data_IF_062657209437
#
_entry.id   IF_062657209437
#
_cell.length_a   1.000
_cell.length_b   1.000
_cell.length_c   1.000
_cell.angle_alpha   90.00
_cell.angle_beta   90.00
_cell.angle_gamma   90.00
#
_symmetry.space_group_name_H-M   'P 1'
#
loop_
_entity.id
_entity.type
_entity.pdbx_description
1 polymer ?
#
# COMPACT_ATOMS: atom_id res chain seq x y z
N UNK A 1 -20.74 -9.39 -14.43
CA UNK A 1 -19.90 -10.34 -14.56
C UNK A 1 -19.45 -11.88 -13.57
N UNK A 2 -18.99 -12.52 -14.66
CA UNK A 2 -18.78 -13.58 -13.97
C UNK A 2 -17.52 -14.68 -13.17
N UNK A 3 -17.78 -15.02 -12.21
CA UNK A 3 -17.32 -14.94 -10.40
C UNK A 3 -16.04 -15.17 -11.31
N UNK A 4 -15.69 -16.22 -12.10
CA UNK A 4 -14.53 -16.62 -12.46
C UNK A 4 -13.45 -15.60 -13.56
N UNK A 5 -13.95 -14.89 -14.26
CA UNK A 5 -13.57 -13.82 -14.95
C UNK A 5 -13.08 -12.55 -13.81
N UNK A 6 -13.68 -12.27 -12.55
CA UNK A 6 -13.66 -11.44 -11.75
C UNK A 6 -12.54 -11.88 -10.78
N UNK A 7 -12.79 -12.92 -10.44
CA UNK A 7 -11.62 -13.51 -9.71
C UNK A 7 -10.26 -13.69 -10.83
N UNK A 8 -9.90 -14.02 -12.12
CA UNK A 8 -8.92 -13.65 -12.80
C UNK A 8 -8.52 -12.11 -12.89
N UNK A 9 -9.21 -11.45 -13.11
CA UNK A 9 -8.88 -9.57 -12.96
C UNK A 9 -8.50 -9.79 -11.69
N UNK A 10 -9.33 -9.82 -10.34
CA UNK A 10 -8.42 -9.88 -9.08
C UNK A 10 -7.22 -10.09 -9.09
N UNK A 11 -6.89 -11.40 -9.99
CA UNK A 11 -5.12 -11.83 -9.48
C UNK A 11 -4.16 -11.06 -10.37
N UNK A 12 -4.27 -10.73 -11.51
CA UNK A 12 -3.98 -9.39 -12.56
C UNK A 12 -3.41 -8.46 -11.99
N UNK A 13 -4.74 -7.74 -11.41
CA UNK A 13 -4.77 -6.43 -10.41
C UNK A 13 -4.02 -6.58 -9.30
N UNK A 14 -3.61 -7.43 -8.59
CA UNK A 14 -3.13 -8.17 -7.13
C UNK A 14 -1.63 -8.13 -7.90
N UNK A 15 -1.06 -8.45 -8.71
CA UNK A 15 0.05 -9.12 -9.27
C UNK A 15 0.09 -7.77 -9.94
N UNK A 16 -0.12 -6.71 -10.67
CA UNK A 16 -0.33 -5.77 -10.83
C UNK A 16 0.41 -4.55 -9.49
N UNK A 17 -0.42 -4.61 -8.56
CA UNK A 17 0.05 -4.05 -7.63
C UNK A 17 0.97 -4.11 -6.96
N UNK A 18 1.31 -5.59 -6.47
CA UNK A 18 2.78 -6.16 -5.90
C UNK A 18 4.30 -5.67 -6.49
N UNK A 19 3.65 -6.21 -8.34
CA UNK A 19 5.26 -5.36 -8.59
C UNK A 19 5.69 -3.77 -8.53
N UNK A 20 4.02 -2.83 -8.37
CA UNK A 20 4.34 -1.89 -8.58
C UNK A 20 4.77 -1.26 -7.10
N UNK A 21 4.42 -1.76 -6.05
CA UNK A 21 5.36 -1.62 -4.77
C UNK A 21 6.67 -2.52 -4.59
N UNK A 22 6.79 -3.25 -4.99
CA UNK A 22 8.13 -4.28 -5.05
C UNK A 22 9.20 -2.64 -5.57
N UNK A 23 8.73 -2.02 -7.16
CA UNK A 23 9.58 -1.27 -7.76
C UNK A 23 9.96 0.26 -6.36
N UNK A 24 8.52 0.29 -5.75
CA UNK A 24 8.07 1.50 -4.97
C UNK A 24 8.99 0.90 -3.48
N UNK A 25 9.08 0.53 -2.99
CA UNK A 25 10.21 -0.27 -2.34
C UNK A 25 11.75 -0.26 -2.48
N UNK A 26 11.79 -0.35 -3.28
CA UNK A 26 13.46 -0.46 -4.17
C UNK A 26 14.15 1.25 -4.30
N UNK A 27 13.08 1.86 -4.57
CA UNK A 27 12.88 3.06 -4.95
C UNK A 27 13.19 3.92 -3.30
N UNK A 28 12.85 3.63 -2.17
CA UNK A 28 12.88 4.00 -0.76
C UNK A 28 13.83 3.79 -0.71
N UNK A 29 14.41 2.32 -0.76
CA UNK A 29 15.41 2.03 -0.50
C UNK A 29 16.65 3.00 -0.70
N UNK A 30 17.25 2.81 -2.18
CA UNK A 30 17.70 3.85 -2.72
C UNK A 30 17.67 5.45 -2.23
N UNK A 31 16.71 5.81 -2.14
CA UNK A 31 16.77 7.33 -0.85
C UNK A 31 17.69 7.05 0.24
N UNK A 32 17.01 6.26 0.72
CA UNK A 32 18.04 5.82 2.11
C UNK A 32 19.08 5.86 1.98
N UNK A 33 19.66 5.22 1.17
CA UNK A 33 20.96 5.04 0.95
C UNK A 33 21.87 5.97 0.61
N UNK A 34 21.05 6.77 -0.35
CA UNK A 34 21.85 8.06 -1.00
C UNK A 34 22.15 8.77 0.48
N UNK A 35 20.55 9.19 1.25
CA UNK A 35 20.81 10.13 2.41
C UNK A 35 22.01 9.64 3.19
N UNK A 36 22.21 8.38 4.13
CA UNK A 36 22.98 7.92 4.17
C UNK A 36 24.33 8.34 3.81
N UNK A 37 24.63 8.10 2.58
CA UNK A 37 25.77 8.43 1.78
C UNK A 37 26.29 9.76 1.44
N UNK A 38 25.09 10.80 1.73
CA UNK A 38 25.59 12.19 2.00
C UNK A 38 25.70 12.46 2.95
N UNK A 39 25.12 12.18 4.06
CA UNK A 39 25.09 12.33 5.51
C UNK A 39 26.70 12.11 5.95
N UNK A 40 27.73 11.01 5.07
CA UNK A 40 28.66 10.15 5.46
C UNK A 40 29.86 11.22 5.06
N UNK A 41 29.69 11.79 3.46
CA UNK A 41 30.71 12.45 2.99
C UNK A 41 30.53 14.05 3.48
N UNK A 42 29.51 14.17 3.82
CA UNK A 42 29.52 15.52 4.86
C UNK A 42 30.54 15.47 5.86
N UNK A 43 30.29 14.86 6.82
CA UNK A 43 31.50 14.64 8.21
C UNK A 43 33.19 14.18 7.58
N UNK A 44 33.04 13.28 6.16
CA UNK A 44 34.62 13.07 5.88
C UNK A 44 34.85 14.74 5.10
N UNK A 45 33.91 15.40 4.46
CA UNK A 45 34.44 17.03 4.28
C UNK A 45 34.77 17.52 5.67
N UNK A 46 33.76 17.78 6.36
CA UNK A 46 34.69 18.23 7.72
C UNK A 46 35.37 18.10 8.59
N UNK A 47 35.69 16.97 8.64
CA UNK A 47 37.20 15.97 8.84
C UNK A 47 38.38 16.52 8.03
N UNK A 48 38.01 16.68 6.81
CA UNK A 48 39.21 16.70 5.92
C UNK A 48 39.64 18.28 5.83
N UNK A 49 38.34 18.97 6.45
CA UNK A 49 38.33 20.99 6.44
C UNK A 49 39.25 20.99 7.88
N UNK A 50 39.16 19.82 8.62
CA UNK A 50 39.33 20.08 10.16
C UNK A 50 41.07 19.64 10.14
N UNK A 51 41.31 18.40 9.34
CA UNK A 51 42.42 18.51 9.51
C UNK A 51 43.75 19.16 8.70
N UNK A 52 42.64 19.87 7.77
CA UNK A 52 43.58 21.04 6.39
C UNK A 52 43.98 22.03 7.79
N UNK A 53 43.33 22.57 8.68
CA UNK A 53 43.36 23.79 9.41
C UNK A 53 44.38 23.52 10.16
N UNK A 54 44.40 22.16 10.55
CA UNK A 54 45.17 21.47 12.31
C UNK A 54 47.04 21.67 11.14
N UNK A 55 47.08 21.60 10.30
CA UNK A 55 47.96 21.16 9.19
C UNK A 55 49.01 22.39 8.65
N UNK A 56 47.85 23.19 8.14
CA UNK A 56 48.18 25.11 8.64
C UNK A 56 48.58 25.55 9.61
N UNK A 57 48.06 25.17 10.56
CA UNK A 57 48.67 25.50 12.02
C UNK A 57 49.68 25.16 13.17
N UNK A 58 49.94 23.91 12.61
CA UNK A 58 51.04 23.03 12.90
C UNK A 58 52.14 23.36 12.35
N UNK A 59 52.23 24.10 11.18
CA UNK A 59 53.39 24.61 10.12
C UNK A 59 53.33 25.87 10.18
N UNK A 60 52.78 26.84 11.19
CA UNK A 60 52.65 28.21 11.11
C UNK A 60 52.22 28.87 10.49
N UNK A 61 51.76 28.59 9.49
CA UNK A 61 50.90 29.17 8.48
C UNK A 61 51.51 28.69 7.32
N UNK A 62 52.78 28.04 6.80
CA UNK A 62 53.20 27.48 5.79
C UNK A 62 52.54 26.45 4.89
N UNK A 63 51.68 26.22 3.82
CA UNK A 63 51.40 25.56 2.79
C UNK A 63 52.37 24.52 2.80
N UNK A 64 51.60 23.46 3.35
CA UNK A 64 52.67 22.21 3.28
C UNK A 64 52.34 21.24 2.07
N UNK A 65 52.59 20.16 1.35
CA UNK A 65 52.18 18.97 0.61
C UNK A 65 51.43 18.77 1.16
N UNK A 66 51.35 17.87 2.81
CA UNK A 66 50.12 17.42 3.34
C UNK A 66 48.90 18.66 3.62
N UNK A 67 49.17 19.37 3.63
CA UNK A 67 47.92 20.59 3.53
C UNK A 67 47.53 20.82 1.88
N UNK A 68 48.56 20.43 1.09
CA UNK A 68 47.59 21.03 -0.22
C UNK A 68 46.98 18.97 -0.73
N UNK A 69 47.26 18.24 -0.27
CA UNK A 69 46.97 17.21 -0.71
C UNK A 69 45.57 16.81 0.39
N UNK A 70 45.12 17.58 1.82
CA UNK A 70 43.70 17.56 2.47
C UNK A 70 43.05 18.21 1.15
N UNK A 71 43.76 19.79 0.97
CA UNK A 71 42.32 20.54 0.23
C UNK A 71 41.98 19.78 -1.35
N UNK A 72 42.80 18.94 -2.35
CA UNK A 72 42.44 18.17 -3.75
C UNK A 72 41.56 17.26 -2.76
N UNK A 73 41.37 16.20 -1.37
CA UNK A 73 40.51 15.53 -1.19
C UNK A 73 39.28 16.73 -0.87
N UNK A 74 39.21 17.16 -0.04
CA UNK A 74 38.20 18.47 0.61
C UNK A 74 37.42 18.50 -1.28
N UNK A 75 38.44 19.29 -2.28
CA UNK A 75 37.98 19.63 -3.32
C UNK A 75 36.65 18.40 -3.97
N UNK A 76 37.54 16.97 -3.98
CA UNK A 76 36.86 15.75 -4.36
C UNK A 76 35.63 15.36 -3.88
N UNK A 77 35.44 15.60 -2.40
CA UNK A 77 34.94 15.58 -1.49
C UNK A 77 33.68 16.42 -1.75
N UNK A 78 34.13 17.36 -1.94
CA UNK A 78 32.74 18.77 -2.39
C UNK A 78 32.02 18.27 -3.53
N UNK A 79 32.95 17.99 -4.38
CA UNK A 79 31.95 17.75 -6.02
C UNK A 79 31.34 16.47 -5.93
N UNK A 80 32.14 15.91 -5.48
CA UNK A 80 30.92 13.89 -4.86
C UNK A 80 29.58 14.31 -4.48
N UNK A 81 29.66 15.33 -3.34
CA UNK A 81 28.56 15.72 -2.23
C UNK A 81 27.33 16.39 -3.13
N UNK A 82 28.20 17.30 -4.64
CA UNK A 82 26.96 17.75 -5.36
C UNK A 82 26.40 16.77 -6.05
N UNK A 83 27.29 16.05 -6.77
CA UNK A 83 26.80 15.05 -7.46
C UNK A 83 25.72 14.29 -6.82
N UNK A 84 26.18 13.49 -5.94
CA UNK A 84 24.97 13.17 -4.84
C UNK A 84 23.82 13.59 -4.70
N UNK A 85 23.86 14.96 -4.63
CA UNK A 85 22.67 15.88 -4.19
C UNK A 85 21.51 15.71 -5.22
N UNK A 86 22.36 16.00 -6.88
CA UNK A 86 21.94 15.90 -7.87
C UNK A 86 20.76 14.88 -8.52
N UNK A 87 21.33 13.55 -8.10
CA UNK A 87 21.57 11.97 -8.14
C UNK A 87 20.26 11.74 -6.51
N UNK A 88 20.05 12.40 -5.61
CA UNK A 88 18.72 12.10 -4.65
C UNK A 88 17.89 13.08 -5.11
N UNK A 89 17.89 14.02 -5.28
CA UNK A 89 17.21 15.06 -6.27
C UNK A 89 15.82 13.72 -7.00
N UNK A 90 16.78 14.18 -8.37
CA UNK A 90 16.40 12.50 -9.47
C UNK A 90 15.56 11.87 -8.83
N UNK A 91 16.36 11.02 -7.86
CA UNK A 91 15.55 9.86 -7.29
C UNK A 91 14.05 9.81 -6.23
N UNK A 92 13.70 11.28 -5.66
CA UNK A 92 12.60 11.60 -5.08
C UNK A 92 12.03 11.86 -6.27
N UNK A 93 12.10 12.38 -7.22
CA UNK A 93 11.19 12.90 -8.25
C UNK A 93 10.94 11.41 -8.93
N UNK A 94 11.44 9.98 -9.22
CA UNK A 94 11.19 9.12 -9.46
C UNK A 94 10.34 7.61 -8.53
N UNK A 95 10.67 8.31 -7.06
CA UNK A 95 9.71 7.88 -5.51
C UNK A 95 8.38 8.39 -6.03
N UNK A 96 7.99 9.95 -6.56
CA UNK A 96 6.95 10.25 -6.39
C UNK A 96 5.79 9.22 -7.68
N UNK A 97 6.64 9.48 -8.78
CA UNK A 97 6.05 8.30 -9.73
C UNK A 97 5.63 6.99 -9.06
N UNK A 98 6.73 6.04 -8.81
CA UNK A 98 6.55 5.39 -7.97
C UNK A 98 5.02 5.13 -7.06
N UNK A 99 5.22 5.99 -6.56
CA UNK A 99 4.13 6.06 -6.02
C UNK A 99 2.88 6.68 -6.27
N UNK A 100 2.80 7.04 -7.36
CA UNK A 100 1.48 7.22 -8.17
C UNK A 100 1.11 6.35 -9.16
N UNK A 101 1.73 5.34 -9.49
CA UNK A 101 1.54 3.64 -10.42
C UNK A 101 1.41 3.06 -9.17
N UNK A 102 1.71 2.88 -7.96
CA UNK A 102 1.24 1.80 -6.30
C UNK A 102 0.25 1.81 -6.57
N UNK A 103 -0.59 3.05 -6.22
CA UNK A 103 -1.78 4.25 -5.90
C UNK A 103 -2.45 3.64 -7.23
N UNK A 104 -2.13 3.63 -8.62
CA UNK A 104 -3.21 3.54 -9.16
C UNK A 104 -3.57 2.03 -9.45
N UNK A 105 -2.63 0.82 -9.40
CA UNK A 105 -3.05 -0.15 -9.52
C UNK A 105 -3.15 -0.82 -7.92
N UNK A 106 -3.08 0.22 -6.68
CA UNK A 106 -3.68 -0.14 -5.70
C UNK A 106 -5.69 0.10 -5.82
N UNK A 107 -5.44 1.11 -6.75
CA UNK A 107 -7.31 1.46 -6.64
C UNK A 107 -8.02 0.82 -7.69
N UNK A 108 -7.53 0.17 -8.66
CA UNK A 108 -7.57 -0.80 -9.75
C UNK A 108 -7.98 -2.74 -8.71
N UNK A 109 -6.96 -2.70 -7.74
CA UNK A 109 -6.89 -4.20 -7.16
C UNK A 109 -7.87 -4.27 -5.64
N UNK A 110 -8.50 -2.56 -5.47
CA UNK A 110 -9.18 -2.68 -4.04
C UNK A 110 -11.07 -2.59 -5.19
N UNK A 111 -11.54 -1.75 -5.92
CA UNK A 111 -12.58 -1.46 -6.63
C UNK A 111 -12.58 -3.14 -7.44
N UNK A 112 -11.64 -4.06 -7.96
CA UNK A 112 -12.07 -5.66 -8.39
C UNK A 112 -12.18 -6.28 -7.03
N UNK A 113 -11.55 -6.43 -5.99
CA UNK A 113 -11.38 -6.86 -4.77
C UNK A 113 -13.10 -6.86 -4.32
N UNK A 114 -13.59 -5.39 -4.27
CA UNK A 114 -14.98 -5.03 -4.02
C UNK A 114 -16.31 -5.95 -4.28
N UNK A 115 -15.64 -5.52 -6.24
CA UNK A 115 -16.56 -6.36 -6.99
C UNK A 115 -16.67 -7.77 -6.67
N UNK A 116 -15.52 -8.42 -6.59
CA UNK A 116 -15.31 -10.28 -6.34
C UNK A 116 -16.07 -10.39 -5.38
N UNK A 117 -15.85 -9.57 -3.86
CA UNK A 117 -16.84 -9.66 -2.38
C UNK A 117 -18.41 -9.66 -2.59
N UNK A 118 -18.72 -8.88 -3.16
CA UNK A 118 -19.88 -8.74 -3.43
C UNK A 118 -20.70 -9.85 -4.29
N UNK A 119 -19.85 -9.68 -5.32
CA UNK A 119 -20.33 -11.00 -6.40
C UNK A 119 -20.64 -12.16 -5.71
N UNK A 120 -19.29 -12.74 -5.01
CA UNK A 120 -19.39 -13.95 -4.11
C UNK A 120 -20.38 -13.93 -3.12
N UNK A 121 -20.72 -13.08 -2.47
CA UNK A 121 -22.00 -13.05 -0.97
C UNK A 121 -23.19 -13.19 -2.27
N UNK A 122 -23.67 -12.29 -2.92
CA UNK A 122 -24.87 -12.20 -3.98
C UNK A 122 -25.41 -13.66 -4.39
N UNK A 123 -24.05 -14.67 -4.16
CA UNK A 123 -24.01 -16.15 -5.66
C UNK A 123 -23.74 -17.14 -4.09
N UNK A 124 -23.14 -16.78 -2.74
CA UNK A 124 -23.09 -17.67 -1.77
C UNK A 124 -24.32 -17.71 -0.57
N UNK A 125 -25.35 -16.33 -0.62
CA UNK A 125 -26.23 -16.16 0.44
C UNK A 125 -27.66 -16.52 0.22
N UNK A 126 -28.03 -16.83 -1.10
CA UNK A 126 -28.59 -17.60 -1.65
C UNK A 126 -28.65 -19.22 -1.16
N UNK A 127 -27.62 -19.53 -1.36
CA UNK A 127 -27.26 -21.07 -1.13
C UNK A 127 -27.53 -21.56 0.67
N UNK A 128 -27.22 -21.09 1.21
CA UNK A 128 -26.88 -20.67 2.68
C UNK A 128 -28.67 -20.11 3.10
N UNK A 129 -29.16 -19.62 2.73
CA UNK A 129 -30.56 -19.41 2.93
C UNK A 129 -31.67 -20.64 2.48
N UNK A 130 -31.38 -20.97 1.10
CA UNK A 130 -31.86 -22.71 0.93
C UNK A 130 -31.66 -23.20 1.92
N UNK A 131 -30.32 -23.59 2.80
CA UNK A 131 -30.41 -24.30 3.77
C UNK A 131 -31.10 -24.10 5.08
N UNK A 132 -31.40 -22.98 5.27
CA UNK A 132 -32.02 -22.33 6.44
C UNK A 132 -34.02 -22.88 5.97
N UNK A 133 -34.23 -22.58 4.58
CA UNK A 133 -35.85 -22.58 3.69
C UNK A 133 -36.68 -23.84 5.23
N UNK A 134 -35.91 -25.04 5.03
CA UNK A 134 -37.02 -26.00 5.81
C UNK A 134 -37.07 -25.49 7.68
N UNK A 135 -36.32 -24.75 7.66
CA UNK A 135 -36.41 -24.37 8.99
C UNK A 135 -37.36 -23.27 9.32
N UNK A 136 -36.90 -22.28 8.56
CA UNK A 136 -37.98 -20.89 8.30
C UNK A 136 -39.58 -21.36 7.61
N UNK A 137 -39.92 -22.91 7.14
CA UNK A 137 -41.18 -23.03 7.18
C UNK A 137 -41.79 -23.43 8.38
N UNK A 138 -40.93 -24.16 9.07
CA UNK A 138 -41.68 -24.76 9.90
C UNK A 138 -41.94 -23.63 11.46
N UNK A 139 -41.19 -22.48 11.12
CA UNK A 139 -41.50 -20.99 12.26
C UNK A 139 -42.51 -20.78 11.72
N UNK A 140 -42.55 -20.52 10.24
CA UNK A 140 -43.96 -19.68 9.73
C UNK A 140 -44.89 -20.44 9.88
N UNK A 141 -45.32 -21.76 9.89
CA UNK A 141 -46.22 -22.47 10.43
C UNK A 141 -46.83 -22.56 11.91
N UNK A 142 -45.73 -22.77 12.94
CA UNK A 142 -46.07 -22.25 14.26
C UNK A 142 -46.57 -21.15 14.31
N UNK A 143 -45.98 -19.81 14.04
CA UNK A 143 -46.78 -18.83 14.02
C UNK A 143 -48.05 -18.94 13.81
N UNK A 144 -48.65 -19.44 12.23
CA UNK A 144 -49.82 -19.68 11.89
C UNK A 144 -51.05 -20.26 12.90
N UNK A 145 -50.33 -21.61 12.90
CA UNK A 145 -51.06 -22.67 14.08
C UNK A 145 -51.08 -22.06 15.73
N UNK A 146 -50.31 -21.40 16.14
CA UNK A 146 -50.29 -20.42 17.29
C UNK A 146 -51.16 -19.39 17.18
N UNK A 147 -51.59 -18.62 16.66
CA UNK A 147 -52.29 -17.30 16.32
C UNK A 147 -51.18 -16.13 16.75
N UNK A 148 -49.98 -16.39 16.23
CA UNK A 148 -48.71 -15.78 16.42
C UNK A 148 -48.10 -14.74 15.47
N UNK A 149 -48.13 -13.49 15.74
CA UNK A 149 -47.32 -12.45 14.64
C UNK A 149 -45.97 -12.77 13.90
N UNK A 150 -46.13 -12.71 12.60
CA UNK A 150 -44.75 -13.52 12.00
C UNK A 150 -43.19 -12.18 12.68
N UNK A 151 -43.49 -10.99 12.68
CA UNK A 151 -42.51 -9.92 12.66
C UNK A 151 -42.30 -10.35 14.26
N UNK A 152 -42.59 -11.06 15.25
CA UNK A 152 -42.22 -11.83 16.16
C UNK A 152 -41.03 -12.65 15.87
N UNK A 153 -41.33 -13.35 15.50
CA UNK A 153 -40.26 -14.55 14.67
C UNK A 153 -38.98 -13.83 13.65
N UNK A 154 -39.91 -13.04 12.74
CA UNK A 154 -38.52 -12.36 12.41
C UNK A 154 -37.56 -11.23 12.87
N UNK A 155 -38.13 -10.82 14.12
CA UNK A 155 -37.20 -9.90 15.11
C UNK A 155 -36.25 -11.08 16.10
N UNK A 156 -36.51 -12.18 16.34
CA UNK A 156 -36.05 -13.12 16.98
C UNK A 156 -35.07 -13.78 16.25
N UNK A 157 -35.10 -13.80 15.05
CA UNK A 157 -34.12 -14.42 14.05
C UNK A 157 -32.66 -13.39 14.04
N UNK A 158 -33.73 -11.69 13.67
CA UNK A 158 -32.57 -10.82 13.24
C UNK A 158 -31.44 -10.74 14.90
N UNK A 159 -32.38 -10.67 15.95
CA UNK A 159 -31.99 -10.67 17.20
C UNK A 159 -30.68 -11.60 17.69
N UNK A 160 -31.03 -12.99 17.04
CA UNK A 160 -29.72 -14.31 17.06
C UNK A 160 -29.09 -13.74 16.11
N UNK A 161 -29.25 -13.55 14.76
CA UNK A 161 -27.99 -13.38 13.95
C UNK A 161 -26.93 -11.92 14.13
N UNK A 162 -27.92 -11.45 14.98
CA UNK A 162 -26.78 -10.01 16.02
C UNK A 162 -26.24 -10.32 17.03
N UNK A 163 -26.65 -11.14 17.94
CA UNK A 163 -26.17 -11.92 18.86
C UNK A 163 -25.16 -12.54 18.42
N UNK A 164 -24.70 -13.18 17.55
CA UNK A 164 -23.79 -14.15 17.32
C UNK A 164 -22.54 -13.56 17.53
N UNK A 165 -21.41 -14.38 17.92
CA UNK A 165 -19.81 -13.62 17.66
C UNK A 165 -19.59 -13.84 16.37
N UNK A 166 -18.88 -12.96 16.35
CA UNK A 166 -18.20 -12.69 15.49
C UNK A 166 -17.16 -13.51 14.76
N UNK A 167 -15.90 -13.69 15.84
CA UNK A 167 -15.19 -14.35 15.89
C UNK A 167 -15.09 -16.23 15.12
N UNK A 168 -16.27 -16.79 15.83
CA UNK A 168 -16.67 -18.23 15.61
C UNK A 168 -17.48 -18.23 14.04
N UNK A 169 -18.42 -16.80 14.15
CA UNK A 169 -19.12 -17.07 12.54
C UNK A 169 -18.03 -17.08 11.43
N UNK A 170 -16.59 -15.94 11.68
CA UNK A 170 -16.19 -16.16 10.44
C UNK A 170 -15.60 -17.63 10.63
N UNK A 171 -14.60 -18.02 11.80
CA UNK A 171 -14.56 -19.40 11.89
C UNK A 171 -15.25 -20.62 10.78
N UNK A 172 -16.40 -20.53 10.89
CA UNK A 172 -17.49 -21.41 10.73
C UNK A 172 -17.22 -21.38 9.16
N UNK A 173 -17.75 -19.95 8.38
CA UNK A 173 -17.35 -19.99 7.05
C UNK A 173 -16.25 -20.13 6.62
N UNK A 174 -15.04 -19.83 7.22
CA UNK A 174 -13.54 -20.08 6.78
C UNK A 174 -13.32 -21.74 6.61
N UNK A 175 -13.70 -22.36 7.99
CA UNK A 175 -13.78 -24.51 7.75
C UNK A 175 -14.30 -24.53 6.45
N UNK A 176 -15.63 -23.65 6.03
CA UNK A 176 -16.67 -24.07 4.68
C UNK A 176 -15.50 -23.76 3.70
N UNK A 177 -14.75 -22.57 3.64
CA UNK A 177 -14.32 -22.26 2.43
C UNK A 177 -13.34 -23.51 2.09
N UNK A 178 -12.66 -23.97 3.52
CA UNK A 178 -11.17 -25.00 3.07
C UNK A 178 -12.00 -26.47 2.62
N UNK A 179 -12.88 -26.61 3.04
CA UNK A 179 -13.80 -28.17 2.50
C UNK A 179 -13.85 -27.84 1.32
N UNK A 180 -13.65 -26.73 0.45
CA UNK A 180 -14.61 -26.74 -0.58
C UNK A 180 -13.38 -26.89 -2.19
N UNK A 181 -12.22 -27.47 -1.70
CA UNK A 181 -11.49 -27.43 -2.91
C UNK A 181 -11.63 -28.44 -4.01
N UNK A 182 -12.65 -28.97 -4.04
CA UNK A 182 -13.46 -29.43 -5.21
C UNK A 182 -14.03 -29.42 -6.24
N UNK A 183 -15.05 -28.43 -5.39
CA UNK A 183 -16.26 -28.32 -6.03
C UNK A 183 -15.84 -27.02 -7.16
N UNK A 184 -15.92 -26.82 -7.66
CA UNK A 184 -15.78 -25.72 -9.06
C UNK A 184 -17.29 -24.87 -9.07
N UNK A 185 -18.32 -25.54 -8.45
CA UNK A 185 -19.18 -24.72 -8.61
C UNK A 185 -19.94 -23.51 -7.56
N UNK A 186 -18.81 -24.39 -6.22
CA UNK A 186 -19.35 -23.64 -5.40
C UNK A 186 -18.83 -22.14 -5.63
N UNK A 187 -18.86 -20.39 -5.22
CA UNK A 187 -19.07 -18.99 -5.35
C UNK A 187 -17.89 -19.18 -4.32
N UNK A 188 -17.82 -19.22 -2.90
CA UNK A 188 -17.06 -19.40 -1.36
C UNK A 188 -15.28 -19.88 -2.32
N UNK A 189 -15.25 -20.34 -3.48
CA UNK A 189 -13.89 -20.98 -3.87
C UNK A 189 -12.97 -19.93 -4.10
N UNK A 190 -13.69 -18.71 -4.66
CA UNK A 190 -13.54 -17.77 -5.16
C UNK A 190 -13.25 -16.61 -4.18
N UNK A 191 -13.45 -16.86 -2.71
CA UNK A 191 -13.12 -15.91 -1.94
C UNK A 191 -11.75 -15.38 -1.62
N UNK A 192 -11.44 -14.00 -1.97
CA UNK A 192 -10.24 -13.65 -1.79
C UNK A 192 -9.97 -13.07 -0.08
N UNK A 193 -8.68 -13.64 0.01
CA UNK A 193 -7.59 -13.14 1.47
C UNK A 193 -8.31 -11.51 1.90
N UNK A 194 -7.97 -11.13 3.03
CA UNK A 194 -8.58 -10.31 3.52
C UNK A 194 -7.21 -8.73 2.59
N UNK A 195 -7.89 -8.15 1.92
CA UNK A 195 -7.19 -6.62 1.47
C UNK A 195 -6.34 -6.29 2.03
N UNK A 196 -4.53 -6.29 1.53
CA UNK A 196 -3.55 -6.13 2.69
C UNK A 196 -3.73 -4.77 2.44
N UNK A 197 -3.45 -3.90 3.94
CA UNK A 197 -3.13 -2.31 4.31
C UNK A 197 -2.29 -1.45 3.73
N UNK A 198 -1.14 -2.56 2.86
CA UNK A 198 -0.56 -1.55 1.95
C UNK A 198 -1.26 -1.28 0.73
N UNK A 199 -2.09 -1.77 0.37
CA UNK A 199 -3.29 -0.91 -0.63
C UNK A 199 -3.96 0.19 -0.30
N UNK A 200 -4.31 0.24 1.45
CA UNK A 200 -4.81 1.79 1.40
C UNK A 200 -3.63 2.30 1.46
N UNK A 201 -2.67 2.25 2.21
CA UNK A 201 -1.30 3.40 2.44
C UNK A 201 -0.89 3.65 0.93
N UNK A 202 -0.73 2.78 -0.01
CA UNK A 202 0.12 3.32 -1.46
C UNK A 202 -1.82 4.37 -1.43
N UNK A 203 -2.66 4.23 -1.72
CA UNK A 203 -3.09 5.28 -2.40
C UNK A 203 -3.48 6.12 -1.59
N UNK A 204 -3.54 6.07 0.27
CA UNK A 204 -3.53 7.46 0.67
C UNK A 204 -2.35 8.15 0.39
N UNK A 205 -1.28 7.71 0.04
CA UNK A 205 0.52 8.04 0.37
C UNK A 205 0.64 9.18 -0.95
N UNK A 206 0.04 8.66 -1.99
CA UNK A 206 0.15 9.39 -3.60
C UNK A 206 -0.47 10.44 -3.72
N UNK A 207 0.62 11.25 -4.66
CA UNK A 207 -0.43 12.47 -5.20
C UNK A 207 -1.52 12.04 -5.90
N UNK A 208 -2.41 12.87 -5.65
CA UNK A 208 -3.79 13.10 -6.43
C UNK A 208 -3.73 13.05 -7.76
N UNK A 209 -4.26 12.27 -9.08
CA UNK A 209 -4.23 12.50 -10.21
C UNK A 209 -3.90 13.95 -10.71
N UNK A 210 -5.04 14.66 -10.10
CA UNK A 210 -4.94 16.41 -9.93
C UNK A 210 -3.35 16.52 -10.11
N UNK A 211 -3.37 16.46 -8.69
CA UNK A 211 -1.09 16.67 -7.95
C UNK A 211 -0.64 16.22 -9.14
N UNK A 212 -0.59 15.48 -9.26
CA UNK A 212 0.35 14.40 -10.39
C UNK A 212 0.52 14.98 -12.17
N UNK A 213 -0.47 15.45 -12.78
CA UNK A 213 -1.12 15.94 -14.04
C UNK A 213 -0.80 16.98 -13.61
N UNK A 214 -0.48 18.65 -12.50
CA UNK A 214 -0.46 19.35 -12.52
C UNK A 214 1.28 19.43 -12.69
N UNK A 215 1.94 18.55 -11.32
CA UNK A 215 3.39 18.16 -11.15
C UNK A 215 4.38 18.52 -12.41
N UNK A 216 3.20 16.95 -13.44
CA UNK A 216 4.38 17.01 -14.88
C UNK A 216 4.43 17.97 -15.44
N UNK A 217 3.35 19.41 -15.56
CA UNK A 217 3.62 20.15 -16.31
C UNK A 217 4.24 21.19 -15.59
N UNK A 218 4.47 21.14 -14.60
CA UNK A 218 5.26 22.45 -13.61
C UNK A 218 6.51 21.67 -12.72
N UNK A 219 7.85 21.96 -13.28
CA UNK A 219 8.55 21.69 -12.49
C UNK A 219 8.80 21.95 -11.02
N UNK A 220 8.86 23.34 -10.63
CA UNK A 220 8.59 23.33 -9.68
C UNK A 220 7.46 22.57 -8.52
N UNK A 221 6.40 22.51 -8.85
CA UNK A 221 5.30 21.40 -8.47
C UNK A 221 6.25 20.59 -8.15
N UNK A 222 6.58 20.01 -9.25
CA UNK A 222 7.30 18.32 -9.13
C UNK A 222 8.61 18.16 -7.81
N UNK A 223 9.08 19.40 -7.80
CA UNK A 223 10.18 19.38 -6.90
C UNK A 223 9.38 19.26 -5.20
N UNK A 224 8.59 20.46 -5.10
CA UNK A 224 7.90 20.37 -3.89
C UNK A 224 7.04 18.98 -3.39
N UNK A 225 6.45 18.33 -4.40
CA UNK A 225 5.83 17.33 -3.90
C UNK A 225 7.18 16.25 -4.04
N UNK A 226 8.35 16.27 -4.90
CA UNK A 226 9.04 15.03 -4.43
C UNK A 226 9.84 15.28 -2.50
N UNK A 227 9.44 16.95 -2.49
CA UNK A 227 10.34 17.01 -1.47
C UNK A 227 9.82 16.89 -0.16
N UNK A 228 8.45 16.67 -0.39
CA UNK A 228 7.23 16.56 0.91
C UNK A 228 7.27 18.56 1.42
N UNK A 229 7.28 19.26 0.58
CA UNK A 229 6.93 21.08 0.68
C UNK A 229 5.66 20.80 0.67
N UNK A 230 5.04 19.81 -0.19
CA UNK A 230 3.36 19.85 -0.62
C UNK A 230 3.35 18.67 -0.21
N UNK A 231 2.05 18.50 0.86
CA UNK A 231 1.29 17.48 0.57
C UNK A 231 0.73 16.09 -0.02
N UNK A 232 1.05 15.05 -0.42
CA UNK A 232 0.08 14.26 -1.13
C UNK A 232 -0.96 13.55 -0.36
N UNK A 233 -2.21 14.25 -1.30
CA UNK A 233 -3.55 14.50 -1.07
C UNK A 233 -4.34 12.73 -0.81
N UNK A 234 -3.22 11.65 -1.63
CA UNK A 234 -4.03 10.34 -2.07
C UNK A 234 -4.64 10.59 -3.16
N UNK A 235 -4.81 9.28 -3.76
CA UNK A 235 -5.93 8.78 -4.74
C UNK A 235 -7.08 9.13 -4.44
N UNK A 236 -8.14 10.44 -4.98
CA UNK A 236 -9.37 10.74 -5.08
C UNK A 236 -10.00 11.44 -6.22
#
# INVERSE_FOLDING_TARGET
MDITQASAEHQVCKAQFDTARAKLSEQESLITNLEATIEQTKGELESLDRDWQNSILSALGVKTEASAKLSIQAGVARENLERLRVLHDEARIRLLEYRYNAAEAGCAYESIDNKLRAEIFAKALPELINELTPALLLIRGLCELLGQPLYNAEKKICETLKAADIVESVGLIRGRINDIESDASNPLRYCPEKLPDSVSRAIRSAPSPVQWSAARQNPEKMRDLAEGRELCRGWQ
#
